data_IF_955419665891
#
_entry.id   IF_955419665891
#
_cell.length_a   1.000
_cell.length_b   1.000
_cell.length_c   1.000
_cell.angle_alpha   90.00
_cell.angle_beta   90.00
_cell.angle_gamma   90.00
#
_symmetry.space_group_name_H-M   'P 1'
#
loop_
_entity.id
_entity.type
_entity.pdbx_description
1 polymer ?
#
# COMPACT_ATOMS: atom_id res chain seq x y z
N UNK A 1 -13.21 -28.96 -2.83
CA UNK A 1 -12.56 -28.64 -2.35
C UNK A 1 -11.85 -27.25 -2.67
N UNK A 2 -12.48 -26.47 -1.17
CA UNK A 2 -12.06 -24.86 -1.55
C UNK A 2 -10.63 -24.81 -0.71
N UNK A 3 -10.02 -23.66 -0.53
CA UNK A 3 -8.31 -23.11 -0.06
C UNK A 3 -8.99 -23.59 1.73
N UNK A 4 -8.02 -24.19 2.44
CA UNK A 4 -8.04 -24.02 3.89
C UNK A 4 -8.44 -22.55 4.25
N UNK A 5 -9.21 -22.86 5.20
CA UNK A 5 -9.69 -21.49 5.73
C UNK A 5 -8.41 -20.64 6.02
N UNK A 6 -7.52 -20.92 6.24
CA UNK A 6 -6.44 -20.32 6.97
C UNK A 6 -5.21 -19.44 5.76
N UNK A 7 -5.44 -20.09 5.04
CA UNK A 7 -4.65 -19.60 3.57
C UNK A 7 -5.37 -18.79 2.65
N UNK A 8 -7.01 -19.07 3.16
CA UNK A 8 -8.02 -17.72 2.35
C UNK A 8 -7.63 -16.55 3.04
N UNK A 9 -7.64 -16.72 4.66
CA UNK A 9 -7.40 -15.35 5.29
C UNK A 9 -6.11 -14.75 5.13
N UNK A 10 -5.45 -15.58 4.51
CA UNK A 10 -3.75 -14.87 4.68
C UNK A 10 -3.46 -13.83 3.08
N UNK A 11 -4.41 -14.86 2.15
CA UNK A 11 -4.81 -14.15 0.84
C UNK A 11 -5.58 -12.79 0.44
N UNK A 12 -6.49 -13.03 1.40
CA UNK A 12 -7.45 -11.62 1.60
C UNK A 12 -6.21 -10.37 2.17
N UNK A 13 -5.75 -10.93 3.07
CA UNK A 13 -4.89 -9.69 4.11
C UNK A 13 -3.99 -9.51 3.18
N UNK A 14 -3.27 -9.78 2.57
CA UNK A 14 -2.18 -9.85 1.23
C UNK A 14 -2.86 -8.49 0.48
N UNK A 15 -4.18 -8.93 -0.55
CA UNK A 15 -5.02 -8.27 -1.27
C UNK A 15 -5.42 -7.16 -0.72
N UNK A 16 -5.84 -6.80 0.88
CA UNK A 16 -5.97 -5.69 1.04
C UNK A 16 -4.70 -4.67 1.32
N UNK A 17 -3.79 -5.83 1.73
CA UNK A 17 -2.43 -4.89 1.63
C UNK A 17 -1.90 -4.31 0.54
N UNK A 18 -1.87 -5.11 -0.62
CA UNK A 18 -1.09 -5.03 -1.47
C UNK A 18 -2.22 -4.03 -2.88
N UNK A 19 -3.21 -5.04 -3.73
CA UNK A 19 -4.72 -4.54 -4.22
C UNK A 19 -5.36 -3.34 -3.90
N UNK A 20 -5.80 -2.92 -2.59
CA UNK A 20 -6.24 -2.46 -1.88
C UNK A 20 -5.95 -0.90 -1.91
N UNK A 21 -4.43 -0.81 -1.64
CA UNK A 21 -3.75 0.25 -1.16
C UNK A 21 -3.19 0.78 -2.52
N UNK A 22 -3.06 -0.33 -3.81
CA UNK A 22 -2.51 0.51 -4.95
C UNK A 22 -3.97 0.92 -5.60
N UNK A 23 -5.23 0.81 -5.44
CA UNK A 23 -6.20 1.12 -5.86
C UNK A 23 -6.41 2.64 -5.56
N UNK A 24 -6.30 2.92 -3.99
CA UNK A 24 -6.45 3.98 -3.24
C UNK A 24 -5.33 4.64 -3.52
N UNK A 25 -4.15 4.80 -3.43
CA UNK A 25 -3.09 5.13 -3.63
C UNK A 25 -3.12 5.88 -5.77
N UNK A 26 -3.93 5.47 -6.11
CA UNK A 26 -4.17 6.05 -8.13
C UNK A 26 -5.14 7.10 -7.62
N UNK A 27 -6.33 6.94 -7.07
CA UNK A 27 -7.07 7.37 -6.92
C UNK A 27 -7.41 8.77 -6.12
N UNK A 28 -6.45 8.20 -4.81
CA UNK A 28 -7.11 9.38 -3.61
C UNK A 28 -6.54 10.62 -3.83
N UNK A 29 -5.65 11.50 -4.83
CA UNK A 29 -5.48 12.78 -5.52
C UNK A 29 -6.65 13.33 -6.51
N UNK A 30 -7.68 12.57 -6.91
CA UNK A 30 -7.97 13.30 -7.87
C UNK A 30 -9.26 13.89 -7.28
N UNK A 31 -9.68 13.57 -5.82
CA UNK A 31 -10.91 14.37 -5.12
C UNK A 31 -10.15 15.66 -5.17
N UNK A 32 -9.24 15.70 -3.92
CA UNK A 32 -8.61 17.23 -3.54
C UNK A 32 -7.85 17.76 -4.45
N UNK A 33 -7.49 17.90 -5.79
CA UNK A 33 -6.99 18.20 -6.22
C UNK A 33 -6.83 19.53 -6.48
N UNK A 34 -7.71 20.39 -6.27
CA UNK A 34 -7.85 22.24 -6.04
C UNK A 34 -7.43 22.27 -4.75
N UNK A 35 -7.90 21.32 -3.72
CA UNK A 35 -6.95 22.26 -2.46
C UNK A 35 -5.96 21.78 -2.12
N UNK A 36 -5.31 21.12 -2.95
CA UNK A 36 -3.53 20.07 -2.69
C UNK A 36 -2.98 21.48 -3.69
N UNK A 37 -3.42 22.35 -4.76
CA UNK A 37 -2.90 23.27 -5.70
C UNK A 37 -2.49 24.74 -5.11
N UNK A 38 -4.12 24.73 -3.72
CA UNK A 38 -4.27 26.15 -3.16
C UNK A 38 -2.94 26.11 -2.06
N UNK A 39 -3.22 24.48 -1.57
CA UNK A 39 -2.07 24.59 -0.44
C UNK A 39 -0.62 24.71 -1.01
N UNK A 40 -0.62 24.39 -1.79
CA UNK A 40 1.06 24.27 -2.82
C UNK A 40 1.45 25.74 -2.40
N UNK A 41 0.19 26.64 -3.41
CA UNK A 41 -0.01 28.26 -3.94
C UNK A 41 0.63 28.58 -2.33
N UNK A 42 0.10 28.65 -1.44
CA UNK A 42 -0.03 29.22 -0.39
C UNK A 42 1.11 28.97 -0.06
N UNK A 43 1.87 27.41 0.55
CA UNK A 43 3.30 27.26 1.48
C UNK A 43 4.16 28.26 0.20
N UNK A 44 4.11 28.48 -1.06
CA UNK A 44 5.06 29.14 -1.64
C UNK A 44 5.21 30.77 -1.49
N UNK A 45 4.05 31.11 -1.61
CA UNK A 45 3.63 32.14 -0.74
C UNK A 45 4.55 32.81 0.28
N UNK A 46 4.03 31.98 1.01
CA UNK A 46 4.47 31.78 2.55
C UNK A 46 6.36 32.03 2.77
N UNK A 47 6.77 30.96 1.93
CA UNK A 47 8.02 30.83 2.00
C UNK A 47 8.76 31.71 0.83
N UNK A 48 8.18 32.70 -0.44
CA UNK A 48 9.09 33.47 -1.31
C UNK A 48 8.30 34.70 -1.23
N UNK A 49 6.99 34.72 -0.91
CA UNK A 49 6.18 35.79 -0.81
C UNK A 49 4.98 36.30 -2.23
N UNK A 50 5.42 35.22 -3.13
CA UNK A 50 4.96 35.16 -4.28
C UNK A 50 3.93 34.02 -4.38
N UNK A 51 3.36 34.46 -5.26
CA UNK A 51 2.47 33.10 -5.62
C UNK A 51 3.59 32.35 -7.10
N UNK A 52 3.04 30.79 -6.53
CA UNK A 52 3.49 30.70 -8.07
C UNK A 52 2.81 30.40 -9.51
N UNK A 53 3.81 30.34 -10.22
CA UNK A 53 3.71 30.17 -11.73
C UNK A 53 2.64 29.30 -11.98
N UNK A 54 1.47 29.43 -12.61
CA UNK A 54 0.68 28.34 -13.22
C UNK A 54 1.09 27.09 -13.40
N UNK A 55 1.96 27.38 -14.47
CA UNK A 55 2.73 26.35 -15.69
C UNK A 55 3.22 25.41 -14.53
N UNK A 56 4.24 26.40 -13.32
CA UNK A 56 5.41 25.67 -12.76
C UNK A 56 4.31 24.68 -11.62
N UNK A 57 3.45 25.31 -11.40
CA UNK A 57 2.18 24.25 -10.61
C UNK A 57 1.53 23.27 -10.82
N UNK A 58 1.21 23.13 -12.62
CA UNK A 58 0.86 22.12 -13.54
C UNK A 58 2.20 21.16 -13.26
N UNK A 59 3.20 21.68 -13.49
CA UNK A 59 4.11 20.55 -13.37
C UNK A 59 4.89 19.63 -12.27
N UNK A 60 4.30 20.66 -11.43
CA UNK A 60 4.05 19.89 -9.72
C UNK A 60 3.52 18.70 -9.65
N UNK A 61 2.03 19.09 -9.81
CA UNK A 61 1.24 18.72 -9.70
C UNK A 61 1.11 17.03 -10.80
N UNK A 62 1.74 17.31 -12.17
CA UNK A 62 2.08 16.19 -12.69
C UNK A 62 3.11 14.93 -12.21
N UNK A 63 4.39 16.02 -11.64
CA UNK A 63 5.51 14.99 -10.77
C UNK A 63 4.94 14.49 -9.85
N UNK A 64 4.37 15.06 -8.66
CA UNK A 64 3.55 14.11 -7.65
C UNK A 64 2.44 13.28 -8.09
N UNK A 65 1.99 13.25 -9.61
CA UNK A 65 1.75 11.80 -10.06
C UNK A 65 2.39 10.53 -10.12
N UNK A 66 3.52 11.37 -11.32
CA UNK A 66 4.27 10.46 -11.61
C UNK A 66 5.65 10.14 -10.57
N UNK A 67 5.47 10.39 -9.80
CA UNK A 67 6.52 10.32 -8.26
C UNK A 67 5.60 8.52 -7.75
N UNK A 68 4.30 7.97 -7.85
CA UNK A 68 3.94 6.89 -7.33
C UNK A 68 4.47 5.62 -8.57
N UNK A 69 4.38 5.53 -9.73
CA UNK A 69 4.85 4.44 -10.63
C UNK A 69 6.56 4.63 -10.01
N UNK A 70 7.30 5.14 -10.11
CA UNK A 70 8.57 5.63 -9.82
C UNK A 70 8.63 4.93 -8.49
N UNK A 71 7.98 5.35 -7.48
CA UNK A 71 8.40 4.62 -6.00
C UNK A 71 7.92 3.20 -6.22
N UNK A 72 6.89 2.80 -6.80
CA UNK A 72 6.78 1.16 -7.02
C UNK A 72 7.48 0.57 -7.88
N UNK A 73 7.96 0.82 -8.83
CA UNK A 73 9.15 0.00 -9.25
C UNK A 73 10.19 0.37 -8.44
N UNK A 74 10.88 0.77 -7.52
CA UNK A 74 12.14 0.81 -6.83
C UNK A 74 11.47 -0.24 -5.42
N UNK A 75 10.29 0.01 -4.80
CA UNK A 75 9.52 -0.86 -4.06
C UNK A 75 9.64 -2.41 -5.01
N UNK A 76 9.56 -2.76 -5.81
CA UNK A 76 9.35 -4.36 -6.33
C UNK A 76 10.95 -4.78 -6.32
N UNK A 77 11.51 -3.77 -6.85
CA UNK A 77 12.87 -4.13 -6.94
C UNK A 77 13.81 -4.38 -5.75
N UNK A 78 13.16 -3.83 -4.39
CA UNK A 78 13.81 -3.98 -3.23
C UNK A 78 12.96 -5.26 -2.71
N UNK A 79 11.97 -5.40 -2.70
CA UNK A 79 11.34 -6.77 -2.64
C UNK A 79 11.40 -7.80 -3.50
N UNK A 80 11.82 -7.79 -4.43
CA UNK A 80 13.00 -8.88 -5.50
C UNK A 80 14.33 -9.39 -4.46
N UNK A 81 15.49 -8.44 -4.15
CA UNK A 81 16.70 -8.80 -3.13
C UNK A 81 15.94 -9.12 -1.92
N UNK A 82 15.07 -8.85 -1.59
CA UNK A 82 14.78 -9.36 0.27
C UNK A 82 14.11 -10.68 0.19
N UNK A 83 12.88 -10.83 -0.40
CA UNK A 83 11.28 -11.51 -0.43
C UNK A 83 12.32 -12.94 0.10
N UNK A 84 13.06 -13.60 -0.57
CA UNK A 84 14.20 -14.63 -0.51
C UNK A 84 15.13 -14.73 0.30
N UNK A 85 15.63 -13.59 0.97
CA UNK A 85 16.36 -13.74 1.87
C UNK A 85 15.79 -13.56 3.27
N UNK A 86 14.78 -13.17 3.52
CA UNK A 86 14.27 -12.81 4.82
C UNK A 86 12.71 -13.57 4.67
N UNK A 87 12.17 -14.15 4.01
CA UNK A 87 10.86 -14.77 3.64
C UNK A 87 9.57 -13.62 3.13
N UNK A 88 8.74 -14.31 3.09
CA UNK A 88 7.58 -13.55 2.82
C UNK A 88 6.71 -12.98 3.62
N UNK A 89 6.46 -13.36 5.28
CA UNK A 89 5.85 -12.40 5.77
C UNK A 89 6.65 -11.38 6.68
N UNK A 90 7.93 -11.77 6.79
CA UNK A 90 8.82 -10.86 6.99
C UNK A 90 9.20 -9.34 6.27
N UNK A 91 8.77 -9.97 4.94
CA UNK A 91 8.81 -8.17 3.74
C UNK A 91 7.70 -8.09 3.78
N UNK A 92 6.15 -8.90 3.94
CA UNK A 92 5.14 -7.96 4.36
C UNK A 92 5.11 -6.84 5.31
N UNK A 93 5.71 -7.74 6.39
CA UNK A 93 6.17 -6.70 7.64
C UNK A 93 6.49 -5.49 7.62
N UNK A 94 7.63 -5.52 6.60
CA UNK A 94 8.32 -4.59 6.12
C UNK A 94 7.53 -3.18 5.91
N UNK A 95 6.99 -3.91 4.58
CA UNK A 95 6.23 -2.75 3.78
C UNK A 95 5.12 -2.50 4.64
N UNK A 96 4.24 -2.83 5.48
CA UNK A 96 3.22 -2.17 6.89
C UNK A 96 4.05 -1.13 7.46
N UNK A 97 5.75 -1.38 7.96
CA UNK A 97 6.13 -0.77 8.61
C UNK A 97 6.74 0.78 8.00
N UNK A 98 6.83 0.18 6.72
CA UNK A 98 7.17 1.47 5.47
C UNK A 98 5.86 2.38 5.54
N UNK A 99 5.25 1.69 4.94
CA UNK A 99 3.74 2.13 4.69
C UNK A 99 2.75 3.01 5.91
N UNK A 100 3.12 2.99 7.13
CA UNK A 100 2.07 3.43 8.24
C UNK A 100 3.33 4.93 8.83
N UNK A 101 4.29 5.15 8.67
CA UNK A 101 5.21 6.49 8.86
C UNK A 101 4.64 7.41 7.61
N UNK A 102 4.45 6.35 6.22
CA UNK A 102 4.72 7.22 4.85
C UNK A 102 3.11 8.00 5.34
N UNK A 103 2.56 7.04 5.47
CA UNK A 103 0.76 7.25 5.49
C UNK A 103 0.14 8.76 6.97
N UNK A 104 1.13 8.38 7.96
CA UNK A 104 1.27 9.35 9.07
C UNK A 104 1.68 10.77 8.94
N UNK A 105 2.99 10.64 7.48
CA UNK A 105 3.29 11.94 7.80
C UNK A 105 2.34 12.86 6.11
N UNK A 106 1.74 11.61 5.40
CA UNK A 106 0.87 12.44 4.25
C UNK A 106 -0.40 12.96 5.02
N UNK A 107 -0.73 12.25 6.35
CA UNK A 107 -2.03 12.76 7.22
C UNK A 107 -1.61 13.95 7.63
N UNK A 108 -0.22 14.17 8.19
CA UNK A 108 0.47 15.47 9.07
C UNK A 108 0.62 16.80 8.51
N UNK A 109 0.46 16.94 6.68
CA UNK A 109 1.27 17.74 5.80
C UNK A 109 0.71 19.09 5.77
N UNK A 110 -0.77 19.15 6.61
CA UNK A 110 -0.76 20.31 6.68
C UNK A 110 -0.15 20.56 7.89
N UNK A 111 -0.05 20.03 9.20
CA UNK A 111 0.88 19.92 10.34
C UNK A 111 2.08 20.91 10.27
N UNK A 112 2.58 20.40 8.60
CA UNK A 112 3.84 21.30 8.66
C UNK A 112 3.97 21.90 7.76
N UNK A 113 2.73 22.68 7.67
CA UNK A 113 2.72 24.05 6.80
C UNK A 113 3.94 25.06 7.02
N UNK A 114 4.71 25.61 6.21
CA UNK A 114 4.55 25.54 4.35
C UNK A 114 5.52 24.67 4.16
N UNK A 115 5.74 23.14 4.13
CA UNK A 115 6.89 22.47 3.75
C UNK A 115 5.55 21.30 3.15
N UNK A 116 5.31 21.80 1.74
CA UNK A 116 4.26 21.24 1.03
C UNK A 116 5.59 19.10 0.32
N UNK A 117 6.57 19.07 0.11
CA UNK A 117 7.59 18.24 0.02
C UNK A 117 6.76 17.29 1.16
N UNK A 118 6.67 17.18 2.50
CA UNK A 118 6.25 16.48 2.86
C UNK A 118 4.72 14.97 2.28
N UNK A 119 4.05 15.83 1.63
CA UNK A 119 3.77 15.32 1.45
C UNK A 119 4.21 14.16 0.20
N UNK A 120 4.49 14.91 -0.68
CA UNK A 120 5.57 14.19 -1.92
C UNK A 120 6.56 13.05 -1.49
N UNK A 121 7.44 13.42 -0.16
CA UNK A 121 8.00 12.04 0.48
C UNK A 121 6.79 10.85 1.11
N UNK A 122 5.92 11.44 1.68
CA UNK A 122 5.13 10.34 2.14
C UNK A 122 4.32 9.86 1.10
N UNK A 123 3.97 10.20 0.33
CA UNK A 123 3.88 9.44 -1.37
C UNK A 123 4.54 8.64 -1.81
N UNK A 124 5.83 9.25 -1.98
CA UNK A 124 7.06 7.92 -2.39
C UNK A 124 6.70 7.00 -1.37
N UNK A 125 7.21 7.43 -0.40
CA UNK A 125 7.48 5.70 0.98
C UNK A 125 6.54 5.11 0.64
N UNK A 126 4.98 5.96 0.32
CA UNK A 126 4.10 4.84 0.89
C UNK A 126 3.83 3.94 -0.52
N UNK A 127 4.17 4.70 -2.03
CA UNK A 127 4.32 4.11 -3.33
C UNK A 127 5.39 2.95 -3.13
N UNK A 128 6.73 2.85 -3.01
CA UNK A 128 7.50 2.02 -2.45
C UNK A 128 7.10 1.32 -1.42
N UNK A 129 6.52 1.23 -0.30
CA UNK A 129 5.80 0.46 0.58
C UNK A 129 4.86 -0.83 -0.52
N UNK A 130 3.89 0.02 -0.89
CA UNK A 130 2.95 -0.77 -1.76
C UNK A 130 3.45 -1.48 -3.10
N UNK A 131 4.52 -1.00 -3.66
CA UNK A 131 5.31 -1.96 -4.84
C UNK A 131 5.57 -3.11 -4.00
N UNK A 132 6.69 -3.04 -2.54
CA UNK A 132 6.54 -4.46 -1.73
C UNK A 132 6.19 -5.20 -1.82
N UNK A 133 4.48 -5.11 -1.25
CA UNK A 133 3.36 -5.39 -0.51
C UNK A 133 2.67 -6.28 -2.30
N UNK A 134 2.88 -5.74 -2.90
CA UNK A 134 2.03 -6.48 -4.57
C UNK A 134 3.57 -7.80 -4.83
N UNK A 135 4.57 -7.78 -4.60
CA UNK A 135 5.54 -8.80 -5.04
C UNK A 135 5.52 -9.66 -3.86
N UNK A 136 5.31 -9.43 -2.61
CA UNK A 136 4.95 -10.46 -1.79
C UNK A 136 3.41 -10.88 -1.55
N UNK A 137 2.34 -10.27 -2.53
CA UNK A 137 1.49 -10.97 -2.68
C UNK A 137 1.41 -11.76 -3.69
N UNK A 138 1.71 -11.30 -4.65
CA UNK A 138 1.75 -12.43 -6.26
C UNK A 138 2.47 -13.35 -5.41
N UNK A 139 3.63 -13.40 -4.85
CA UNK A 139 4.34 -14.80 -4.96
C UNK A 139 4.05 -15.50 -3.58
N UNK A 140 3.29 -14.70 -2.73
CA UNK A 140 2.25 -15.76 -1.57
C UNK A 140 0.80 -16.54 -2.10
N UNK A 141 0.67 -16.11 -3.20
CA UNK A 141 -1.11 -16.38 -4.19
C UNK A 141 -0.13 -17.54 -4.43
N UNK A 142 0.89 -17.40 -5.27
CA UNK A 142 1.23 -18.53 -6.60
C UNK A 142 1.52 -19.79 -5.71
N UNK A 143 2.54 -19.23 -4.67
CA UNK A 143 2.96 -20.46 -3.57
C UNK A 143 1.58 -21.27 -2.89
N UNK A 144 0.26 -20.47 -2.39
CA UNK A 144 -0.58 -20.83 -1.76
C UNK A 144 -1.47 -21.70 -2.35
N UNK A 145 -2.14 -21.05 -3.60
CA UNK A 145 -3.20 -21.83 -4.58
C UNK A 145 -2.81 -22.59 -5.83
N UNK A 146 -3.42 -23.79 -5.72
CA UNK A 146 -3.13 -24.82 -7.08
C UNK A 146 -3.67 -24.09 -8.39
N UNK A 147 -3.45 -25.18 -9.22
CA UNK A 147 -3.54 -24.47 -10.22
C UNK A 147 -4.98 -23.96 -10.81
N UNK A 148 -6.11 -24.73 -10.16
CA UNK A 148 -7.12 -24.65 -10.44
C UNK A 148 -7.73 -23.23 -9.62
N UNK A 149 -7.70 -22.72 -8.78
CA UNK A 149 -7.60 -21.76 -7.68
C UNK A 149 -7.18 -20.70 -8.12
N UNK A 150 -6.18 -20.32 -8.73
CA UNK A 150 -5.34 -19.16 -8.73
C UNK A 150 -6.41 -18.13 -10.14
N UNK A 151 -7.29 -18.47 -10.81
CA UNK A 151 -8.06 -17.79 -11.61
C UNK A 151 -9.17 -17.19 -10.40
N UNK A 152 -9.50 -17.66 -9.20
CA UNK A 152 -10.27 -17.65 -8.30
C UNK A 152 -9.60 -16.29 -7.34
N UNK A 153 -8.64 -16.62 -7.52
CA UNK A 153 -7.59 -15.73 -6.56
C UNK A 153 -7.78 -14.60 -7.14
N UNK A 154 -7.51 -14.68 -8.60
CA UNK A 154 -6.87 -13.54 -9.09
C UNK A 154 -8.23 -12.56 -9.75
N UNK A 155 -9.20 -12.74 -9.73
CA UNK A 155 -10.73 -12.19 -9.33
C UNK A 155 -11.22 -11.54 -8.23
N UNK A 156 -10.92 -11.86 -6.97
CA UNK A 156 -10.81 -11.20 -5.95
C UNK A 156 -9.57 -10.37 -5.82
N UNK A 157 -8.86 -10.02 -6.39
CA UNK A 157 -7.62 -9.15 -6.52
C UNK A 157 -8.32 -8.11 -7.14
N UNK A 158 -9.43 -8.35 -8.08
CA UNK A 158 -9.44 -7.06 -8.75
C UNK A 158 -10.96 -6.74 -8.45
N UNK A 159 -11.48 -7.43 -7.53
CA UNK A 159 -13.02 -7.13 -6.85
C UNK A 159 -12.08 -6.00 -5.46
N UNK A 160 -11.24 -6.49 -4.93
CA UNK A 160 -10.57 -5.75 -3.65
C UNK A 160 -9.83 -4.76 -4.32
N UNK A 161 -9.11 -4.78 -5.19
CA UNK A 161 -8.62 -3.17 -6.27
C UNK A 161 -10.06 -2.30 -6.55
N UNK A 162 -10.83 -3.18 -6.63
CA UNK A 162 -12.86 -2.13 -7.46
C UNK A 162 -12.90 -1.36 -6.22
N UNK A 163 -12.93 -2.17 -4.93
CA UNK A 163 -13.44 -1.63 -3.98
C UNK A 163 -13.31 -0.44 -3.07
N UNK A 164 -11.36 -0.51 -3.57
CA UNK A 164 -10.45 0.18 -2.83
C UNK A 164 -10.70 1.72 -3.38
N UNK A 165 -11.25 1.47 -4.97
CA UNK A 165 -11.40 2.80 -5.63
C UNK A 165 -12.62 3.41 -5.21
N UNK A 166 -13.70 2.64 -5.30
CA UNK A 166 -15.01 3.37 -4.71
C UNK A 166 -14.90 3.81 -3.91
N UNK A 167 -14.27 3.12 -2.48
CA UNK A 167 -13.98 3.79 -1.07
C UNK A 167 -13.25 4.82 -1.08
N UNK A 168 -12.65 5.15 -2.21
CA UNK A 168 -11.45 6.64 -2.18
C UNK A 168 -12.47 7.36 -2.79
N UNK A 169 -13.35 7.29 -4.08
CA UNK A 169 -14.10 8.03 -4.27
C UNK A 169 -15.47 8.43 -3.23
N UNK A 170 -16.07 7.52 -2.42
CA UNK A 170 -17.03 7.67 -1.85
C UNK A 170 -16.61 8.51 -0.03
N UNK A 171 -15.34 8.05 0.12
CA UNK A 171 -14.49 8.97 1.16
C UNK A 171 -14.13 10.31 0.51
N UNK A 172 -13.41 10.29 -0.32
CA UNK A 172 -12.87 11.55 -1.10
C UNK A 172 -13.90 12.83 -1.06
N UNK A 173 -14.73 12.27 -1.61
CA UNK A 173 -16.24 13.43 -1.68
C UNK A 173 -16.16 14.58 -0.36
N UNK A 174 -16.60 14.13 0.31
CA UNK A 174 -16.77 14.34 1.82
C UNK A 174 -15.56 14.67 2.16
N UNK A 175 -14.91 14.28 1.84
CA UNK A 175 -13.54 14.56 3.03
C UNK A 175 -12.20 15.76 1.70
N UNK A 176 -12.59 16.44 0.29
CA UNK A 176 -12.10 17.15 -0.20
C UNK A 176 -12.48 18.77 0.49
N UNK A 177 -12.46 19.12 1.33
CA UNK A 177 -13.08 20.47 2.27
C UNK A 177 -11.09 20.74 2.56
N UNK A 178 -10.65 21.89 2.25
CA UNK A 178 -9.42 22.77 2.28
C UNK A 178 -8.85 22.16 3.78
N UNK A 179 -9.84 21.96 4.97
CA UNK A 179 -9.26 22.01 5.98
C UNK A 179 -9.04 20.65 6.14
N UNK A 180 -9.37 19.81 5.75
CA UNK A 180 -10.05 17.98 5.75
C UNK A 180 -9.40 17.15 4.92
N UNK A 181 -9.03 17.57 3.91
CA UNK A 181 -8.18 16.65 2.52
C UNK A 181 -7.30 15.76 3.18
N UNK A 182 -6.17 16.07 4.22
CA UNK A 182 -5.31 14.85 4.43
C UNK A 182 -5.78 14.10 5.20
N UNK A 183 -7.29 14.14 5.89
CA UNK A 183 -7.72 13.17 6.27
C UNK A 183 -7.99 11.30 5.37
N UNK A 184 -8.05 11.68 4.36
CA UNK A 184 -8.08 10.78 3.31
C UNK A 184 -7.05 9.76 3.76
N UNK A 185 -5.93 10.34 3.95
CA UNK A 185 -4.96 9.12 3.84
C UNK A 185 -5.34 8.48 5.69
N UNK A 186 -6.19 8.92 6.45
CA UNK A 186 -6.90 7.67 7.35
C UNK A 186 -7.34 6.15 6.90
N UNK A 187 -7.81 6.44 6.07
CA UNK A 187 -8.76 5.05 5.44
C UNK A 187 -7.09 4.10 5.32
N UNK A 188 -6.41 4.40 4.22
CA UNK A 188 -4.89 3.70 4.44
C UNK A 188 -4.74 3.20 4.94
N UNK A 189 -3.77 4.50 6.28
CA UNK A 189 -3.32 3.90 7.15
C UNK A 189 -3.91 2.95 8.05
N UNK A 190 -5.16 2.86 8.45
CA UNK A 190 -6.44 1.96 9.45
C UNK A 190 -6.08 0.26 8.38
N UNK A 191 -5.94 0.54 7.01
CA UNK A 191 -5.71 -0.83 6.64
C UNK A 191 -4.70 -1.47 6.54
N UNK A 192 -3.36 -0.18 6.54
CA UNK A 192 -2.33 -0.96 6.53
C UNK A 192 -1.73 -1.66 8.20
N UNK A 193 -2.01 -0.69 9.16
CA UNK A 193 -2.30 -1.03 10.53
C UNK A 193 -3.08 -2.39 10.66
N UNK A 194 -4.26 -2.45 10.53
CA UNK A 194 -4.79 -3.74 10.47
C UNK A 194 -3.89 -5.30 9.59
N UNK A 195 -4.38 -4.66 8.43
CA UNK A 195 -2.99 -5.57 7.94
C UNK A 195 -1.51 -5.82 8.72
N UNK A 196 -0.72 -5.09 9.42
CA UNK A 196 0.56 -5.08 9.86
C UNK A 196 -0.06 -6.23 11.20
N UNK A 197 -1.26 -6.36 12.30
CA UNK A 197 -1.72 -6.57 12.74
C UNK A 197 -1.83 -8.06 12.46
N UNK A 198 -2.53 -8.58 11.33
CA UNK A 198 -2.91 -9.64 10.02
C UNK A 198 -1.80 -10.24 10.03
N UNK A 199 -0.33 -9.62 9.65
CA UNK A 199 1.05 -10.34 9.44
C UNK A 199 1.67 -10.80 10.78
N UNK A 200 1.39 -10.34 11.60
CA UNK A 200 2.07 -10.51 12.73
C UNK A 200 1.62 -11.97 13.31
N UNK A 201 0.37 -11.75 14.02
CA UNK A 201 -0.40 -12.75 13.99
C UNK A 201 -0.60 -14.25 13.11
N UNK A 202 -0.45 -14.28 12.04
CA UNK A 202 -0.32 -15.34 10.70
C UNK A 202 1.15 -16.07 10.66
N UNK A 203 1.60 -17.13 10.84
CA UNK A 203 2.76 -18.34 10.05
C UNK A 203 3.13 -17.81 9.04
N UNK A 204 4.48 -18.19 8.96
CA UNK A 204 5.19 -18.08 7.38
C UNK A 204 4.68 -18.88 6.23
N UNK A 205 5.29 -18.41 5.39
CA UNK A 205 4.76 -19.12 4.41
C UNK A 205 5.36 -20.77 3.90
N UNK A 206 4.38 -22.07 3.85
CA UNK A 206 4.30 -23.27 3.66
C UNK A 206 5.54 -23.52 2.95
N UNK A 207 6.03 -23.25 1.64
CA UNK A 207 7.30 -22.95 1.32
C UNK A 207 7.92 -22.75 1.38
N UNK A 208 8.17 -21.64 1.69
CA UNK A 208 9.65 -20.98 2.42
C UNK A 208 9.89 -21.91 4.02
N UNK A 209 8.77 -22.26 4.22
CA UNK A 209 9.26 -23.47 5.51
C UNK A 209 9.71 -24.54 4.83
N UNK A 210 9.64 -25.07 4.07
CA UNK A 210 9.86 -26.19 3.36
C UNK A 210 11.48 -25.44 2.79
N UNK A 211 11.65 -25.20 1.89
CA UNK A 211 12.84 -24.91 1.82
C UNK A 211 14.00 -24.48 2.94
N UNK A 212 13.89 -23.48 3.97
CA UNK A 212 14.66 -23.38 4.79
C UNK A 212 14.56 -23.46 6.64
N UNK A 213 13.18 -24.28 7.07
CA UNK A 213 13.28 -25.10 8.00
C UNK A 213 13.80 -26.38 7.88
N UNK A 214 14.60 -26.35 8.86
CA UNK A 214 15.17 -28.04 9.26
C UNK A 214 14.17 -28.56 9.84
N UNK A 215 12.83 -28.32 10.55
CA UNK A 215 12.76 -28.61 11.05
C UNK A 215 10.93 -29.33 10.84
N UNK A 216 11.13 -30.59 10.22
CA UNK A 216 10.35 -31.29 9.68
C UNK A 216 8.34 -30.98 10.50
N UNK A 217 8.66 -31.03 11.54
CA UNK A 217 7.22 -30.87 12.55
C UNK A 217 6.34 -29.74 12.08
N UNK A 218 6.81 -28.38 12.16
CA UNK A 218 6.79 -27.44 11.97
C UNK A 218 5.83 -27.35 10.18
N UNK A 219 6.55 -27.74 9.35
CA UNK A 219 6.30 -28.65 8.13
C UNK A 219 4.75 -29.30 8.31
N UNK A 220 4.91 -30.25 9.30
CA UNK A 220 3.80 -31.00 8.86
C UNK A 220 2.51 -30.30 9.68
N UNK A 221 2.47 -29.53 10.60
CA UNK A 221 1.88 -28.70 11.07
C UNK A 221 1.31 -27.58 10.02
N UNK A 222 1.73 -26.88 9.75
CA UNK A 222 1.23 -26.29 8.75
C UNK A 222 0.51 -27.40 7.41
N UNK A 223 1.22 -28.23 7.01
CA UNK A 223 0.89 -28.61 6.40
C UNK A 223 -0.74 -29.75 6.54
N UNK A 224 -0.72 -30.08 7.76
CA UNK A 224 -2.15 -30.98 8.59
C UNK A 224 -3.00 -29.63 9.22
N UNK A 225 -2.98 -28.85 9.14
CA UNK A 225 -3.94 -27.38 9.32
C UNK A 225 -3.99 -26.64 7.43
N UNK A 226 -4.03 -27.37 6.25
CA UNK A 226 -3.65 -27.01 5.17
C UNK A 226 -4.58 -28.39 4.32
N UNK A 227 -5.17 -29.45 5.37
CA UNK A 227 -5.84 -30.37 4.59
C UNK A 227 -7.21 -30.43 5.05
#
# INVERSE_FOLDING_TARGET
MGLPPYLLSLSLAACFNGNFQQAYLLSILNQPYLEIQQFINESTIARSGKPIDPLVLDFLWSLINVINPISGIVGQMIAYLICDRIGRRRTAIISCLISIPALLLSTLTQLCFPYYETLVVGRFLWGTANGIAIVVQTVWIVESASTMQRGFVNSWQEVIATVGNLLTQLVGVPLSAPDIWPFMFVVPLAVAIVSLVVFILMHESPQYALMFSHNRQEVCFILSSSI
#
